data_IF_518912501565
#
_entry.id   IF_518912501565
#
_cell.length_a   1.000
_cell.length_b   1.000
_cell.length_c   1.000
_cell.angle_alpha   90.00
_cell.angle_beta   90.00
_cell.angle_gamma   90.00
#
_symmetry.space_group_name_H-M   'P 1'
#
loop_
_entity.id
_entity.type
_entity.pdbx_description
1 polymer ?
#
# COMPACT_ATOMS: atom_id res chain seq x y z
N UNK A 1 -16.31 -2.40 -1.41
CA UNK A 1 -16.76 -4.28 -0.90
C UNK A 1 -16.35 -4.29 0.45
N UNK A 2 -15.94 -3.52 1.23
CA UNK A 2 -16.02 -3.54 2.59
C UNK A 2 -17.27 -3.58 3.36
N UNK A 3 -18.44 -2.74 3.14
CA UNK A 3 -19.57 -2.49 3.91
C UNK A 3 -20.46 -3.59 3.32
N UNK A 4 -20.22 -3.91 1.82
CA UNK A 4 -21.75 -4.57 1.11
C UNK A 4 -21.34 -5.81 1.05
N UNK A 5 -19.78 -6.91 1.12
CA UNK A 5 -19.13 -7.64 0.65
C UNK A 5 -18.88 -7.62 -0.86
N UNK A 6 -18.24 -8.48 -1.48
CA UNK A 6 -17.25 -8.95 -2.77
C UNK A 6 -18.63 -9.54 -3.65
N UNK A 7 -19.87 -9.96 -2.73
CA UNK A 7 -21.16 -10.82 -3.83
C UNK A 7 -22.06 -9.68 -4.29
N UNK A 8 -22.20 -8.64 -3.59
CA UNK A 8 -23.15 -7.38 -4.44
C UNK A 8 -22.96 -7.09 -5.51
N UNK A 9 -24.50 -7.18 -6.40
CA UNK A 9 -24.91 -6.86 -7.40
C UNK A 9 -24.24 -5.47 -7.94
N UNK A 10 -24.25 -4.70 -7.08
CA UNK A 10 -23.45 -3.50 -7.47
C UNK A 10 -21.80 -3.43 -7.20
N UNK A 11 -21.42 -4.06 -6.61
CA UNK A 11 -19.92 -3.99 -6.67
C UNK A 11 -19.72 -4.89 -8.05
N UNK A 12 -20.04 -6.23 -8.47
CA UNK A 12 -19.78 -6.96 -9.33
C UNK A 12 -20.16 -6.48 -10.83
N UNK A 13 -21.03 -5.68 -10.67
CA UNK A 13 -21.83 -4.53 -11.63
C UNK A 13 -20.46 -3.36 -11.66
N UNK A 14 -20.16 -2.95 -11.11
CA UNK A 14 -19.09 -1.91 -11.52
C UNK A 14 -17.50 -2.75 -11.47
N UNK A 15 -17.64 -3.64 -10.89
CA UNK A 15 -16.26 -4.03 -11.48
C UNK A 15 -16.04 -4.82 -12.61
N UNK A 16 -17.42 -5.08 -13.77
CA UNK A 16 -17.34 -5.53 -14.73
C UNK A 16 -17.81 -4.45 -15.78
N UNK A 17 -18.30 -3.45 -15.35
CA UNK A 17 -17.58 -1.95 -16.05
C UNK A 17 -16.29 -1.48 -16.25
N UNK A 18 -15.78 -1.67 -15.33
CA UNK A 18 -14.68 -1.23 -15.15
C UNK A 18 -13.43 -1.84 -16.42
N UNK A 19 -13.60 -3.44 -15.76
CA UNK A 19 -13.15 -4.12 -16.92
C UNK A 19 -13.35 -3.98 -18.66
N UNK A 20 -14.64 -3.85 -18.46
CA UNK A 20 -14.99 -3.21 -19.99
C UNK A 20 -13.71 -2.57 -20.57
N UNK A 21 -13.98 -1.16 -19.32
CA UNK A 21 -13.86 0.11 -19.89
C UNK A 21 -12.06 -0.42 -20.35
N UNK A 22 -11.27 -0.76 -19.33
CA UNK A 22 -9.92 -1.24 -19.34
C UNK A 22 -9.33 -1.88 -20.97
N UNK A 23 -10.60 -2.81 -21.00
CA UNK A 23 -10.52 -3.28 -22.16
C UNK A 23 -10.71 -2.88 -23.15
N UNK A 24 -11.67 -2.03 -23.13
CA UNK A 24 -12.20 -0.81 -24.37
C UNK A 24 -10.77 0.11 -24.81
N UNK A 25 -10.23 0.69 -23.89
CA UNK A 25 -9.53 1.58 -23.45
C UNK A 25 -7.66 0.62 -24.46
N UNK A 26 -7.42 -0.20 -23.99
CA UNK A 26 -6.20 -0.78 -24.31
C UNK A 26 -6.42 -1.64 -25.95
N UNK A 27 -7.93 -1.75 -26.93
CA UNK A 27 -7.95 -2.30 -28.50
C UNK A 27 -7.83 -0.87 -28.74
N UNK A 28 -8.21 0.71 -27.73
CA UNK A 28 -8.26 1.58 -28.85
C UNK A 28 -6.89 1.98 -29.15
N UNK A 29 -6.09 1.87 -27.84
CA UNK A 29 -4.68 2.07 -27.73
C UNK A 29 -3.79 1.61 -28.80
N UNK A 30 -4.09 -0.06 -29.23
CA UNK A 30 -3.34 -0.82 -29.90
C UNK A 30 -3.85 -0.18 -31.94
N UNK A 31 -5.20 -0.05 -31.76
CA UNK A 31 -5.41 0.48 -33.16
C UNK A 31 -5.07 2.17 -33.67
N UNK A 32 -4.89 2.93 -32.44
CA UNK A 32 -4.42 4.68 -33.01
C UNK A 32 -2.70 4.62 -33.35
N UNK A 33 -3.09 5.05 -34.88
CA UNK A 33 -1.52 5.72 -35.14
C UNK A 33 -0.49 6.92 -33.84
N UNK A 34 -1.15 7.46 -33.27
CA UNK A 34 -0.53 8.14 -31.99
C UNK A 34 -1.16 7.37 -30.60
N UNK A 35 -0.98 6.85 -30.40
CA UNK A 35 -1.50 6.33 -28.99
C UNK A 35 -1.01 7.49 -27.67
N UNK A 36 -2.13 7.32 -26.66
CA UNK A 36 -1.52 8.27 -25.28
C UNK A 36 -0.53 7.42 -25.03
N UNK A 37 -0.64 6.30 -24.93
CA UNK A 37 0.01 5.46 -23.90
C UNK A 37 0.46 4.02 -24.83
N UNK A 38 1.35 4.57 -25.52
CA UNK A 38 2.72 3.48 -26.11
C UNK A 38 3.38 2.18 -25.48
N UNK A 39 2.57 0.75 -25.94
CA UNK A 39 2.39 0.18 -25.13
C UNK A 39 3.86 -0.86 -25.53
N UNK A 40 4.66 0.10 -26.61
CA UNK A 40 6.01 -0.25 -26.76
C UNK A 40 7.02 -0.63 -25.83
N UNK A 41 6.72 0.10 -24.57
CA UNK A 41 7.03 0.63 -23.06
C UNK A 41 7.89 -0.09 -22.64
N UNK A 42 6.70 -1.79 -23.20
CA UNK A 42 6.83 -3.21 -22.13
C UNK A 42 7.59 -3.84 -22.58
N UNK A 43 8.20 -3.71 -24.22
CA UNK A 43 9.48 -4.25 -24.81
C UNK A 43 10.50 -4.39 -23.85
N UNK A 44 10.92 -3.36 -22.78
CA UNK A 44 12.21 -3.14 -22.24
C UNK A 44 11.87 -3.55 -20.86
N UNK A 45 13.09 -4.58 -20.70
CA UNK A 45 12.31 -5.37 -19.53
C UNK A 45 12.70 -4.81 -18.25
N UNK A 46 13.90 -3.68 -17.83
CA UNK A 46 14.00 -3.12 -17.18
C UNK A 46 12.60 -2.36 -16.82
N UNK A 47 12.39 -1.54 -17.56
CA UNK A 47 11.10 -0.90 -17.76
C UNK A 47 10.20 -1.83 -17.01
N UNK A 48 9.49 -2.77 -17.80
CA UNK A 48 8.64 -3.74 -17.13
C UNK A 48 9.13 -4.33 -15.75
N UNK A 49 10.19 -4.36 -15.78
CA UNK A 49 10.09 -5.35 -14.22
C UNK A 49 10.41 -3.84 -13.13
N UNK A 50 11.03 -2.99 -13.35
CA UNK A 50 10.71 -1.95 -12.43
C UNK A 50 9.11 -0.79 -12.28
N UNK A 51 8.36 -1.34 -12.90
CA UNK A 51 6.50 -0.74 -13.01
C UNK A 51 6.18 -1.86 -12.15
N UNK A 52 6.39 -3.19 -12.48
CA UNK A 52 5.81 -4.24 -11.56
C UNK A 52 6.42 -4.22 -9.92
N UNK A 53 7.47 -4.01 -9.57
CA UNK A 53 7.99 -3.47 -8.21
C UNK A 53 7.30 -2.58 -8.11
N UNK A 54 7.21 -0.99 -8.76
CA UNK A 54 6.75 -0.13 -8.35
C UNK A 54 4.98 -0.61 -8.23
N UNK A 55 4.21 -0.93 -8.58
CA UNK A 55 3.01 -1.25 -8.20
C UNK A 55 2.86 -2.37 -7.44
N UNK A 56 3.62 -3.00 -7.15
CA UNK A 56 3.63 -3.95 -5.98
C UNK A 56 4.05 -3.39 -4.58
N UNK A 57 5.08 -2.64 -4.50
CA UNK A 57 5.57 -1.06 -3.39
C UNK A 57 3.87 -0.12 -3.15
N UNK A 58 3.01 0.01 -3.99
CA UNK A 58 2.10 1.26 -4.03
C UNK A 58 0.91 0.29 -3.34
N UNK A 59 0.78 -0.94 -3.65
CA UNK A 59 -0.36 -2.01 -2.72
C UNK A 59 0.04 -2.16 -2.01
N UNK A 60 1.40 -1.78 -0.98
CA UNK A 60 1.81 -2.16 0.49
C UNK A 60 1.68 -0.14 1.23
N UNK A 61 1.65 0.42 -0.17
CA UNK A 61 2.07 1.82 0.26
C UNK A 61 0.21 2.36 1.10
N UNK A 62 -0.30 1.96 0.05
CA UNK A 62 -1.60 2.54 0.14
C UNK A 62 -2.33 2.16 1.22
N UNK A 63 -2.39 0.83 1.65
CA UNK A 63 -2.86 0.36 2.74
C UNK A 63 -2.50 1.16 3.87
N UNK A 64 -0.98 1.66 4.01
CA UNK A 64 -0.85 2.54 5.37
C UNK A 64 -1.26 3.77 5.39
N UNK A 65 -1.45 4.49 4.42
CA UNK A 65 -2.30 5.70 4.15
C UNK A 65 -3.91 5.72 4.79
N UNK A 66 -4.56 4.74 4.75
CA UNK A 66 -5.59 4.63 5.07
C UNK A 66 -6.30 3.92 6.41
N UNK A 67 -5.09 2.86 6.40
CA UNK A 67 -5.25 1.94 7.58
C UNK A 67 -5.10 2.98 8.96
N UNK A 68 -3.97 3.69 8.74
CA UNK A 68 -3.33 4.49 9.85
C UNK A 68 -3.88 5.67 10.39
N UNK A 69 -4.84 6.25 9.59
CA UNK A 69 -5.74 7.12 9.96
C UNK A 69 -6.93 6.75 10.91
N UNK A 70 -7.26 5.53 10.09
CA UNK A 70 -8.65 4.97 10.33
C UNK A 70 -8.66 4.48 12.09
N UNK A 71 -7.16 3.81 12.46
CA UNK A 71 -6.37 3.53 13.53
C UNK A 71 -6.50 4.71 14.57
N UNK A 72 -6.15 5.35 13.79
CA UNK A 72 -5.78 6.46 15.13
C UNK A 72 -7.28 7.61 15.35
N UNK A 73 -7.78 7.84 14.29
CA UNK A 73 -8.98 8.37 14.58
C UNK A 73 -10.02 8.10 15.32
N UNK A 74 -10.46 6.40 14.41
CA UNK A 74 -12.02 6.11 14.92
C UNK A 74 -11.94 5.12 16.60
N UNK A 75 -10.55 4.83 16.46
CA UNK A 75 -9.95 3.58 17.54
C UNK A 75 -9.27 4.51 18.85
N UNK A 76 -8.53 4.95 18.54
CA UNK A 76 -7.41 5.62 19.74
C UNK A 76 -8.45 7.55 19.75
N UNK A 77 -9.19 7.73 18.99
CA UNK A 77 -10.01 8.98 19.21
C UNK A 77 -8.76 10.34 19.14
N UNK A 78 -7.73 10.09 18.12
CA UNK A 78 -7.24 11.20 17.79
C UNK A 78 -7.71 12.21 16.85
N UNK A 79 -7.50 13.69 16.92
CA UNK A 79 -8.34 14.42 16.08
C UNK A 79 -7.91 13.79 14.83
N UNK A 80 -8.48 14.67 14.01
CA UNK A 80 -7.96 14.95 12.53
C UNK A 80 -6.53 15.67 12.51
N UNK A 81 -6.54 16.72 13.02
CA UNK A 81 -5.59 17.54 13.13
C UNK A 81 -4.15 16.47 13.64
N UNK A 82 -4.40 16.26 15.21
CA UNK A 82 -3.06 15.12 16.00
C UNK A 82 -3.06 13.82 14.92
N UNK A 83 -3.74 13.90 13.97
CA UNK A 83 -3.12 12.20 13.14
C UNK A 83 -2.65 12.79 11.67
N UNK A 84 -2.84 14.00 11.33
CA UNK A 84 -2.11 15.03 10.67
C UNK A 84 -0.83 14.96 10.79
N UNK A 85 -0.46 15.82 11.66
CA UNK A 85 0.31 16.18 12.73
C UNK A 85 1.56 14.85 12.93
N UNK A 86 1.07 13.25 13.35
CA UNK A 86 1.60 12.32 13.56
C UNK A 86 2.22 11.79 11.58
N UNK A 87 1.69 11.92 10.81
CA UNK A 87 2.04 11.80 9.79
C UNK A 87 2.96 12.77 8.85
N UNK A 88 3.01 14.04 8.91
CA UNK A 88 3.51 15.02 8.88
C UNK A 88 5.24 14.94 8.41
N UNK A 89 5.86 14.69 9.82
CA UNK A 89 7.31 14.42 10.00
C UNK A 89 7.92 13.72 8.80
N UNK A 90 6.98 12.11 8.55
CA UNK A 90 7.50 11.47 7.52
C UNK A 90 7.14 11.84 6.38
N UNK A 91 5.98 12.69 5.93
CA UNK A 91 6.38 13.28 4.51
C UNK A 91 7.34 14.29 4.19
N UNK A 92 7.62 14.91 5.10
CA UNK A 92 8.92 16.10 5.27
C UNK A 92 10.21 14.84 5.06
N UNK A 93 10.25 14.38 5.71
CA UNK A 93 11.22 13.46 5.39
C UNK A 93 11.69 12.92 4.00
N UNK A 94 10.30 12.36 3.59
CA UNK A 94 9.95 11.62 2.16
C UNK A 94 9.94 12.85 1.25
N UNK A 95 10.25 13.81 1.51
CA UNK A 95 9.94 15.68 0.29
C UNK A 95 11.61 15.48 0.76
N UNK A 96 12.20 16.01 1.52
CA UNK A 96 13.52 16.32 2.05
C UNK A 96 14.70 15.26 1.08
N UNK A 97 14.62 13.71 1.10
CA UNK A 97 15.53 12.69 0.94
C UNK A 97 14.95 12.45 -0.62
N UNK A 98 14.11 12.66 -1.12
CA UNK A 98 13.86 12.40 -2.53
C UNK A 98 14.84 12.85 -3.44
N UNK A 99 15.36 14.01 -3.11
CA UNK A 99 16.58 14.47 -4.46
C UNK A 99 17.55 13.97 -4.14
N UNK A 100 18.25 13.55 -2.72
CA UNK A 100 19.26 13.09 -2.65
C UNK A 100 19.22 11.95 -2.69
N UNK A 101 18.01 10.93 -2.20
CA UNK A 101 17.97 9.52 -3.00
C UNK A 101 17.96 9.44 -4.89
N UNK A 102 17.62 10.51 -5.34
CA UNK A 102 17.74 10.61 -6.83
C UNK A 102 19.50 10.59 -7.13
N UNK A 103 20.15 11.44 -6.41
CA UNK A 103 21.76 11.78 -6.68
C UNK A 103 22.42 10.88 -6.35
N UNK A 104 22.27 9.79 -5.35
CA UNK A 104 22.55 8.55 -4.98
C UNK A 104 22.56 7.34 -5.85
N UNK A 105 21.28 7.47 -6.58
CA UNK A 105 21.00 6.78 -7.65
C UNK A 105 22.06 7.06 -9.01
N UNK A 106 22.92 7.96 -8.88
CA UNK A 106 23.99 8.15 -9.92
C UNK A 106 24.75 7.01 -9.71
N UNK A 107 25.22 7.14 -8.40
CA UNK A 107 26.86 6.62 -8.20
C UNK A 107 26.22 5.47 -7.34
N UNK A 108 25.26 4.67 -6.75
CA UNK A 108 25.45 3.44 -6.54
C UNK A 108 24.42 2.56 -7.39
N UNK A 109 23.54 2.99 -7.88
CA UNK A 109 22.75 2.40 -8.99
C UNK A 109 21.48 2.11 -7.99
N UNK A 110 20.44 1.25 -8.70
CA UNK A 110 18.88 1.30 -8.43
C UNK A 110 19.10 0.09 -7.43
N UNK A 111 19.72 -1.20 -7.83
CA UNK A 111 19.35 -2.00 -7.70
C UNK A 111 19.76 -2.33 -5.63
N UNK A 112 20.97 -1.89 -5.61
CA UNK A 112 21.38 -1.39 -3.99
C UNK A 112 20.32 -0.38 -3.22
N UNK A 113 19.78 0.69 -3.69
CA UNK A 113 19.02 1.35 -3.16
C UNK A 113 17.50 0.81 -3.33
N UNK A 114 17.62 0.23 -4.28
CA UNK A 114 15.70 -0.07 -3.98
C UNK A 114 15.60 -0.97 -2.76
N UNK A 115 16.79 -2.28 -3.06
CA UNK A 115 16.69 -3.16 -2.03
C UNK A 115 16.78 -2.39 -0.14
N UNK A 116 17.92 -1.43 -0.03
CA UNK A 116 17.83 -0.84 1.22
C UNK A 116 16.66 -0.83 1.40
N UNK A 117 15.95 0.10 0.17
CA UNK A 117 14.51 1.27 0.65
C UNK A 117 13.19 0.27 0.95
N UNK A 118 13.41 -0.60 0.16
CA UNK A 118 11.98 -1.70 0.53
C UNK A 118 12.37 -2.32 1.33
N UNK A 119 13.61 -2.86 2.25
CA UNK A 119 13.73 -3.77 3.48
C UNK A 119 13.23 -2.63 4.55
N UNK A 120 14.17 -1.19 4.36
CA UNK A 120 13.22 -0.41 5.81
C UNK A 120 12.01 0.06 5.63
N UNK A 121 11.48 -0.06 4.71
CA UNK A 121 9.87 -0.06 4.47
C UNK A 121 9.09 -1.09 5.14
N UNK A 122 9.88 -2.69 4.26
CA UNK A 122 9.28 -3.71 4.98
C UNK A 122 8.91 -3.86 6.40
N UNK A 123 10.27 -3.70 7.39
CA UNK A 123 10.57 -3.63 8.53
C UNK A 123 9.75 -2.52 9.25
N UNK A 124 9.32 -1.29 8.75
CA UNK A 124 8.61 -0.89 9.20
C UNK A 124 6.84 -0.73 9.41
N UNK A 125 6.77 -1.56 8.41
CA UNK A 125 5.10 -2.25 8.10
C UNK A 125 5.05 -2.84 8.68
N UNK A 126 6.06 -4.00 8.92
CA UNK A 126 5.83 -5.03 9.70
C UNK A 126 5.89 -4.69 11.43
N UNK A 127 6.71 -2.99 12.05
CA UNK A 127 6.07 -3.13 13.16
C UNK A 127 4.82 -2.26 12.93
N UNK A 128 4.55 -2.08 12.32
CA UNK A 128 2.52 -1.55 12.37
C UNK A 128 1.82 -2.71 12.49
N UNK A 129 2.09 -4.19 12.27
CA UNK A 129 1.13 -5.12 12.43
C UNK A 129 1.33 -5.25 14.01
N UNK A 130 1.97 -4.80 14.92
CA UNK A 130 2.42 -4.85 16.44
C UNK A 130 1.20 -3.57 17.19
N UNK A 131 -0.03 -3.02 16.49
CA UNK A 131 -0.29 -2.42 16.88
C UNK A 131 -1.76 -2.46 18.12
N UNK A 132 -1.69 -1.73 19.38
CA UNK A 132 -2.77 -1.77 20.21
C UNK A 132 -3.07 -0.31 20.63
N UNK A 133 -3.90 -1.14 21.58
CA UNK A 133 -4.82 0.30 22.42
C UNK A 133 -4.04 0.99 22.95
N UNK A 134 -2.94 0.89 23.36
CA UNK A 134 -1.88 1.46 24.58
C UNK A 134 -0.75 1.94 23.82
N UNK A 135 -0.34 1.64 21.88
CA UNK A 135 0.70 2.01 21.67
C UNK A 135 1.10 3.30 21.60
N UNK A 136 2.20 4.27 22.15
CA UNK A 136 2.50 5.75 22.46
C UNK A 136 2.37 6.38 21.15
N UNK A 137 1.99 7.62 20.87
CA UNK A 137 1.87 7.95 19.99
C UNK A 137 3.10 8.70 19.40
N UNK A 138 4.02 8.72 20.43
CA UNK A 138 5.98 8.91 19.46
C UNK A 138 6.29 7.67 18.95
N UNK A 139 5.98 6.11 19.24
CA UNK A 139 6.09 5.29 19.12
C UNK A 139 5.55 4.90 17.38
N UNK A 140 4.15 5.51 16.82
CA UNK A 140 3.12 5.17 15.85
C UNK A 140 4.14 6.22 14.68
N UNK A 141 4.19 7.57 15.57
CA UNK A 141 5.24 8.47 14.85
C UNK A 141 6.33 8.01 14.52
N UNK A 142 7.41 7.53 14.81
CA UNK A 142 8.43 6.84 14.84
C UNK A 142 8.69 6.19 13.60
N UNK A 143 7.51 4.91 13.83
CA UNK A 143 7.35 3.66 12.85
C UNK A 143 7.42 4.05 11.34
N UNK A 144 6.08 5.53 11.06
CA UNK A 144 5.41 5.95 10.05
C UNK A 144 6.93 6.61 9.72
N UNK A 145 7.47 7.57 10.48
CA UNK A 145 9.18 8.29 9.66
C UNK A 145 9.65 7.15 9.12
N UNK A 146 10.02 5.88 9.71
CA UNK A 146 11.27 5.08 9.34
C UNK A 146 10.34 4.79 8.28
N UNK A 147 9.13 4.74 7.80
CA UNK A 147 8.80 3.72 6.77
C UNK A 147 8.71 4.91 5.84
N UNK A 148 8.46 5.80 5.73
CA UNK A 148 8.06 7.28 5.10
C UNK A 148 10.10 7.41 4.51
N UNK A 149 11.05 7.11 5.16
CA UNK A 149 12.41 6.55 5.11
C UNK A 149 12.84 6.08 4.07
N UNK A 150 12.35 4.83 4.80
CA UNK A 150 12.45 3.60 3.53
C UNK A 150 12.05 3.75 1.51
N UNK A 151 10.97 4.73 2.10
CA UNK A 151 10.24 5.16 0.81
C UNK A 151 10.26 6.09 -0.29
N UNK A 152 11.76 7.33 0.33
CA UNK A 152 12.42 7.82 -0.07
C UNK A 152 13.37 7.63 -0.73
N UNK A 153 13.67 6.07 -1.23
CA UNK A 153 14.88 5.71 -1.67
C UNK A 153 14.40 4.80 -2.37
N UNK A 154 12.26 4.73 -3.15
CA UNK A 154 12.24 3.67 -3.16
C UNK A 154 12.05 5.08 -4.36
N UNK A 155 10.56 6.20 -4.34
CA UNK A 155 9.58 6.57 -5.51
C UNK A 155 10.37 7.03 -6.41
N UNK A 156 11.62 8.13 -5.93
CA UNK A 156 12.07 8.70 -7.02
C UNK A 156 12.89 8.16 -7.68
N UNK A 157 13.84 7.36 -7.34
CA UNK A 157 15.10 6.55 -7.95
C UNK A 157 14.23 5.20 -8.94
N UNK A 158 13.05 4.44 -8.30
CA UNK A 158 12.58 4.06 -9.26
C UNK A 158 12.03 4.43 -10.80
N UNK A 159 10.98 5.29 -10.73
CA UNK A 159 10.73 5.95 -11.53
C UNK A 159 11.66 6.94 -12.35
N UNK A 160 12.77 7.68 -11.78
CA UNK A 160 13.49 7.89 -12.73
C UNK A 160 14.72 6.23 -13.94
N UNK A 161 14.66 5.47 -12.76
CA UNK A 161 15.71 4.33 -13.41
C UNK A 161 14.60 3.63 -14.65
N UNK A 162 13.07 3.41 -13.99
CA UNK A 162 12.20 3.33 -15.30
C UNK A 162 12.35 4.10 -16.35
N UNK A 163 12.38 5.68 -16.57
CA UNK A 163 12.25 6.39 -17.79
C UNK A 163 13.62 6.34 -18.25
N UNK A 164 14.65 6.31 -17.79
CA UNK A 164 16.27 6.42 -18.09
C UNK A 164 16.37 5.03 -18.50
N UNK A 165 16.04 3.78 -18.69
CA UNK A 165 15.40 2.46 -19.43
C UNK A 165 14.74 2.58 -20.70
N UNK A 166 14.36 3.71 -21.25
CA UNK A 166 13.76 3.73 -22.24
C UNK A 166 14.33 4.82 -23.25
N UNK A 167 14.07 4.52 -24.39
CA UNK A 167 14.19 5.56 -25.57
C UNK A 167 13.73 6.97 -25.50
N UNK A 168 14.44 8.22 -25.39
CA UNK A 168 13.99 9.56 -25.25
C UNK A 168 12.49 9.59 -25.51
N UNK A 169 12.33 9.09 -27.26
CA UNK A 169 10.94 9.15 -27.70
C UNK A 169 9.96 8.30 -26.69
N UNK A 170 10.23 7.39 -26.11
CA UNK A 170 9.29 6.74 -25.51
C UNK A 170 9.56 7.76 -24.21
N UNK A 171 9.72 8.10 -23.54
CA UNK A 171 10.32 8.89 -22.17
C UNK A 171 8.50 9.31 -21.78
N UNK A 172 7.87 10.54 -22.00
CA UNK A 172 7.00 10.62 -22.16
C UNK A 172 5.27 9.51 -22.17
N UNK A 173 5.77 8.87 -22.40
CA UNK A 173 4.44 7.51 -22.79
C UNK A 173 4.66 6.53 -21.13
N UNK A 174 6.04 6.52 -21.28
CA UNK A 174 6.45 5.33 -20.56
C UNK A 174 6.04 6.33 -18.49
N UNK A 175 7.09 7.58 -18.68
CA UNK A 175 5.60 8.37 -17.29
C UNK A 175 4.11 8.48 -17.03
N UNK A 176 3.57 8.57 -18.24
CA UNK A 176 2.01 8.45 -18.33
C UNK A 176 1.69 6.55 -17.84
N UNK A 177 2.76 5.74 -19.14
CA UNK A 177 1.96 4.48 -18.15
C UNK A 177 2.63 3.94 -16.88
N UNK A 178 3.35 4.37 -16.17
CA UNK A 178 4.11 4.49 -14.86
C UNK A 178 3.12 4.89 -13.66
N UNK A 179 2.37 6.06 -14.45
CA UNK A 179 1.46 7.21 -12.87
C UNK A 179 -0.32 6.61 -13.73
N UNK A 180 -0.30 5.70 -14.14
CA UNK A 180 -1.54 4.77 -14.35
C UNK A 180 -1.79 3.73 -13.83
N UNK A 181 -0.20 2.70 -13.98
CA UNK A 181 -0.10 1.71 -13.04
C UNK A 181 0.11 1.54 -11.62
N UNK A 182 0.34 3.18 -10.98
CA UNK A 182 0.66 3.53 -9.51
C UNK A 182 -1.07 3.38 -9.24
N UNK A 183 -1.63 4.04 -10.11
CA UNK A 183 -3.10 4.56 -9.88
C UNK A 183 -3.96 3.25 -9.54
N UNK A 184 -3.58 2.26 -10.83
CA UNK A 184 -4.61 1.02 -10.25
C UNK A 184 -4.00 0.38 -9.19
N UNK A 185 -2.96 -0.03 -8.63
CA UNK A 185 -2.22 -0.50 -7.45
C UNK A 185 -2.81 0.27 -6.69
N UNK A 186 -2.55 1.47 -6.70
CA UNK A 186 -3.29 1.73 -5.01
C UNK A 186 -4.55 1.61 -5.17
N UNK A 187 -5.65 1.84 -6.05
CA UNK A 187 -6.85 1.04 -5.86
C UNK A 187 -7.17 -0.22 -5.37
N UNK A 188 -6.77 -1.01 -6.44
CA UNK A 188 -6.24 -2.54 -5.99
C UNK A 188 -5.84 -2.81 -4.52
N UNK A 189 -5.13 -1.76 -4.19
CA UNK A 189 -4.19 -1.94 -2.71
C UNK A 189 -4.98 -1.95 -1.55
N UNK A 190 -5.94 -0.32 -1.67
CA UNK A 190 -6.91 -0.03 -1.32
C UNK A 190 -8.22 -1.06 -0.70
N UNK A 191 -8.43 -1.25 -1.78
CA UNK A 191 -9.64 -2.34 -2.05
C UNK A 191 -9.45 -3.54 -0.83
N UNK A 192 -7.96 -4.30 -1.37
CA UNK A 192 -7.83 -5.46 -0.59
C UNK A 192 -7.44 -5.41 0.55
N UNK A 193 -6.29 -4.03 1.25
CA UNK A 193 -6.50 -4.27 2.24
C UNK A 193 -7.66 -3.53 3.29
N UNK A 194 -8.53 -2.76 3.01
CA UNK A 194 -9.61 -2.78 3.72
C UNK A 194 -10.30 -3.73 3.88
N UNK A 195 -10.58 -4.81 2.71
CA UNK A 195 -11.72 -6.17 2.65
C UNK A 195 -10.87 -7.15 3.77
N UNK A 196 -9.10 -6.94 3.72
CA UNK A 196 -8.55 -7.52 4.74
C UNK A 196 -9.23 -7.47 6.42
N UNK A 197 -9.04 -6.21 6.71
CA UNK A 197 -9.23 -5.28 7.87
C UNK A 197 -10.59 -5.56 8.46
N UNK A 198 -11.80 -5.01 7.51
CA UNK A 198 -13.28 -5.80 7.55
C UNK A 198 -13.87 -6.89 7.64
N UNK A 199 -13.16 -8.23 7.02
CA UNK A 199 -13.37 -9.39 6.91
C UNK A 199 -12.56 -9.75 8.66
N UNK A 200 -11.39 -9.69 8.87
CA UNK A 200 -10.63 -10.14 9.69
C UNK A 200 -11.10 -9.70 11.08
N UNK A 201 -11.37 -7.93 10.94
CA UNK A 201 -12.49 -7.38 12.57
C UNK A 201 -13.44 -8.53 12.46
N UNK A 202 -14.34 -8.85 11.27
CA UNK A 202 -15.44 -9.45 12.00
C UNK A 202 -15.04 -11.03 12.27
N UNK A 203 -14.28 -11.70 12.02
CA UNK A 203 -13.83 -13.02 12.48
C UNK A 203 -13.20 -12.45 13.84
N UNK A 204 -12.42 -11.83 14.08
CA UNK A 204 -12.21 -11.40 15.51
C UNK A 204 -13.32 -11.12 16.67
N UNK A 205 -14.29 -10.12 16.15
CA UNK A 205 -15.58 -10.00 16.39
C UNK A 205 -16.56 -11.21 17.42
N UNK A 206 -16.23 -12.20 16.29
CA UNK A 206 -17.27 -13.35 16.57
C UNK A 206 -16.00 -14.45 17.46
N UNK A 207 -14.86 -14.39 17.31
CA UNK A 207 -13.87 -15.21 18.35
C UNK A 207 -13.84 -14.38 19.97
N UNK A 208 -14.12 -13.12 19.54
CA UNK A 208 -14.33 -12.31 20.97
C UNK A 208 -15.73 -12.81 21.96
N UNK A 209 -16.58 -12.89 20.77
CA UNK A 209 -18.04 -12.97 21.06
C UNK A 209 -18.54 -14.24 21.95
N UNK A 210 -17.72 -15.34 21.76
CA UNK A 210 -17.33 -16.95 21.64
C UNK A 210 -16.62 -16.44 23.21
N UNK A 211 -15.88 -15.90 23.51
CA UNK A 211 -15.45 -16.20 25.14
C UNK A 211 -15.85 -15.37 25.96
N UNK A 212 -16.94 -14.31 25.60
CA UNK A 212 -17.63 -13.42 26.48
C UNK A 212 -18.68 -14.72 26.93
N UNK A 213 -18.84 -15.74 27.00
CA UNK A 213 -19.74 -16.51 27.63
C UNK A 213 -20.08 -16.40 29.19
N UNK A 214 -21.26 -15.63 28.45
CA UNK A 214 -22.45 -15.13 30.08
C UNK A 214 -22.34 -16.25 31.07
N UNK A 215 -21.33 -17.40 31.04
CA UNK A 215 -21.00 -18.34 32.22
C UNK A 215 -20.18 -18.09 32.91
N UNK A 216 -19.32 -17.58 32.29
CA UNK A 216 -17.74 -16.91 33.23
C UNK A 216 -18.10 -16.34 34.12
N UNK A 217 -17.98 -16.68 35.60
CA UNK A 217 -17.67 -15.76 36.56
C UNK A 217 -17.06 -14.50 36.94
N UNK A 218 -15.98 -14.35 36.10
CA UNK A 218 -14.91 -13.09 35.95
C UNK A 218 -15.89 -12.07 35.33
N UNK A 219 -16.39 -12.68 33.87
CA UNK A 219 -17.62 -11.83 32.40
C UNK A 219 -18.46 -11.35 33.79
N UNK A 220 -19.42 -11.89 34.22
CA UNK A 220 -20.58 -11.88 35.03
C UNK A 220 -19.90 -10.64 36.48
N UNK A 221 -18.45 -10.81 37.37
CA UNK A 221 -18.51 -9.76 38.13
C UNK A 221 -18.00 -8.41 37.59
N UNK A 222 -17.56 -8.49 36.45
CA UNK A 222 -16.78 -7.27 35.27
C UNK A 222 -18.36 -6.74 35.21
N UNK A 223 -19.19 -7.38 34.73
CA UNK A 223 -20.60 -6.68 33.97
C UNK A 223 -21.41 -6.22 34.79
N UNK A 224 -21.31 -6.55 36.31
CA UNK A 224 -21.94 -6.25 37.41
C UNK A 224 -21.22 -4.99 37.61
N UNK A 225 -20.04 -4.82 37.92
CA UNK A 225 -19.53 -3.42 37.97
C UNK A 225 -19.62 -2.19 36.82
N UNK A 226 -19.21 -3.12 35.57
CA UNK A 226 -20.11 -1.87 34.59
C UNK A 226 -21.38 -1.34 34.52
N UNK A 227 -22.36 -2.51 35.15
CA UNK A 227 -23.93 -1.88 35.01
C UNK A 227 -24.15 -1.09 36.41
N UNK A 228 -23.25 -0.98 37.22
CA UNK A 228 -23.37 0.17 38.15
C UNK A 228 -22.85 1.54 37.89
N UNK A 229 -22.06 1.23 37.25
CA UNK A 229 -21.47 2.76 36.28
C UNK A 229 -22.28 3.19 35.37
N UNK A 230 -22.68 2.52 34.18
CA UNK A 230 -23.22 3.11 32.90
C UNK A 230 -25.22 2.99 32.95
N UNK A 231 -25.49 2.64 34.03
CA UNK A 231 -27.00 3.24 34.11
C UNK A 231 -27.65 1.19 33.63
N UNK A 232 -27.31 0.45 33.99
CA UNK A 232 -27.67 -0.98 34.11
C UNK A 232 -27.25 -2.07 33.31
N UNK A 233 -27.57 -3.33 32.89
CA UNK A 233 -27.02 -4.35 31.97
C UNK A 233 -26.85 -4.04 30.88
N UNK A 234 -28.20 -2.79 29.95
CA UNK A 234 -28.22 -2.45 28.79
C UNK A 234 -26.88 -1.64 28.69
N UNK A 235 -26.38 -1.03 29.86
CA UNK A 235 -25.84 0.70 29.44
C UNK A 235 -24.34 -0.66 29.57
N UNK A 236 -23.65 -1.29 30.27
CA UNK A 236 -22.45 -2.47 30.62
C UNK A 236 -22.33 -2.97 29.31
N UNK A 237 -23.63 -3.41 28.03
CA UNK A 237 -23.68 -4.45 27.55
C UNK A 237 -23.48 -3.43 25.93
N UNK A 238 -23.83 -2.49 25.75
CA UNK A 238 -23.18 -1.42 24.92
C UNK A 238 -22.28 -1.16 24.86
N UNK A 239 -21.44 -0.81 25.89
CA UNK A 239 -20.20 -0.02 26.27
C UNK A 239 -18.90 -1.57 26.42
N UNK A 240 -19.33 -2.50 26.67
CA UNK A 240 -18.72 -4.07 26.56
C UNK A 240 -18.09 -3.80 25.21
N UNK A 241 -20.07 -4.07 24.00
CA UNK A 241 -20.14 -4.70 22.77
C UNK A 241 -19.09 -3.49 21.76
N UNK A 242 -18.89 -2.01 22.26
CA UNK A 242 -17.97 -0.73 21.78
C UNK A 242 -16.72 -1.16 21.91
N UNK A 243 -16.16 -1.53 23.47
CA UNK A 243 -15.15 -1.91 23.50
C UNK A 243 -14.52 -3.17 22.55
N UNK A 244 -15.15 -4.35 22.44
CA UNK A 244 -15.10 -5.67 21.76
C UNK A 244 -14.42 -5.50 20.88
N UNK A 245 -15.51 -4.21 20.07
CA UNK A 245 -15.39 -3.87 18.25
C UNK A 245 -13.94 -3.33 18.23
N UNK A 246 -13.51 -2.45 19.28
CA UNK A 246 -12.86 -1.20 18.90
C UNK A 246 -11.41 -2.49 18.47
N UNK A 247 -11.13 -3.32 20.04
CA UNK A 247 -10.12 -4.55 19.91
C UNK A 247 -10.41 -5.53 18.23
N UNK A 248 -11.11 -5.48 17.84
CA UNK A 248 -11.56 -6.66 16.88
C UNK A 248 -11.16 -5.98 15.71
N UNK A 249 -11.41 -4.55 15.90
CA UNK A 249 -10.88 -3.74 14.80
C UNK A 249 -9.48 -3.74 14.71
N UNK A 250 -8.47 -3.08 15.46
CA UNK A 250 -7.59 -2.92 16.10
C UNK A 250 -6.56 -4.40 15.20
N UNK A 251 -7.43 -5.89 16.09
CA UNK A 251 -6.34 -6.98 15.45
C UNK A 251 -7.24 -7.09 13.52
N UNK A 252 -7.90 -6.73 13.13
CA UNK A 252 -8.04 -6.27 11.78
C UNK A 252 -7.26 -5.61 11.06
N UNK A 253 -7.20 -4.51 11.40
CA UNK A 253 -5.36 -3.91 10.93
C UNK A 253 -4.60 -4.12 10.98
N UNK A 254 -4.13 -5.01 12.21
CA UNK A 254 -2.72 -5.64 11.95
C UNK A 254 -2.93 -7.25 11.17
N UNK A 255 -4.08 -7.26 11.07
CA UNK A 255 -3.67 -8.12 9.61
C UNK A 255 -4.02 -7.85 8.29
N UNK A 256 -4.17 -6.82 8.03
CA UNK A 256 -4.08 -6.36 7.07
C UNK A 256 -2.73 -5.29 6.88
N UNK A 257 -1.85 -5.19 7.85
CA UNK A 257 -0.93 -4.66 8.05
C UNK A 257 0.31 -5.57 7.70
N UNK A 258 -0.36 -7.10 8.43
CA UNK A 258 0.46 -8.44 7.43
C UNK A 258 0.80 -8.19 5.88
N UNK A 259 -0.63 -8.16 5.67
CA UNK A 259 -0.58 -8.70 3.92
C UNK A 259 0.02 -7.23 3.38
N UNK A 260 -0.24 -6.01 3.83
CA UNK A 260 0.85 -5.07 3.37
C UNK A 260 2.32 -5.63 3.55
N UNK A 261 2.71 -6.03 4.39
CA UNK A 261 4.20 -6.55 4.63
C UNK A 261 4.48 -7.90 3.72
N UNK A 262 3.85 -8.82 3.42
CA UNK A 262 4.29 -9.64 2.56
C UNK A 262 4.26 -8.81 1.13
N UNK A 263 3.18 -8.11 0.46
CA UNK A 263 3.42 -7.15 -0.13
C UNK A 263 4.90 -6.44 -1.09
N UNK A 264 5.30 -6.17 0.74
CA UNK A 264 6.60 -5.78 0.40
C UNK A 264 7.50 -6.79 0.64
N UNK A 265 7.59 -7.82 0.85
CA UNK A 265 8.50 -9.01 0.86
C UNK A 265 8.57 -9.28 -0.63
N UNK A 266 7.16 -9.62 -1.66
CA UNK A 266 7.84 -9.77 -2.50
C UNK A 266 7.90 -8.56 -3.35
N UNK A 267 7.88 -7.55 -3.29
CA UNK A 267 8.79 -6.00 -4.06
C UNK A 267 10.29 -6.64 -3.84
N UNK A 268 10.56 -6.82 -2.55
CA UNK A 268 11.73 -7.44 -2.30
C UNK A 268 12.12 -8.41 -2.99
N UNK A 269 12.01 -9.19 -3.11
CA UNK A 269 12.59 -10.63 -3.76
C UNK A 269 12.31 -9.92 -5.17
N UNK A 270 11.35 -8.96 -5.72
CA UNK A 270 11.48 -8.96 -7.09
C UNK A 270 12.57 -8.07 -7.45
N UNK A 271 13.24 -7.40 -6.21
CA UNK A 271 14.47 -6.08 -6.72
C UNK A 271 15.53 -7.00 -6.61
N UNK A 272 15.74 -8.27 -6.33
CA UNK A 272 16.95 -8.72 -6.67
C UNK A 272 17.28 -9.01 -8.25
N UNK A 273 16.13 -9.38 -8.89
CA UNK A 273 16.37 -9.58 -10.44
C UNK A 273 16.32 -8.08 -10.89
N UNK A 274 16.37 -6.61 -10.17
CA UNK A 274 16.39 -5.77 -10.98
C UNK A 274 18.30 -5.99 -11.62
N UNK A 275 18.59 -5.60 -12.81
CA UNK A 275 19.59 -5.51 -13.87
C UNK A 275 20.48 -3.87 -13.16
N UNK A 276 22.10 -4.09 -13.46
CA UNK A 276 22.47 -2.90 -12.93
C UNK A 276 22.19 -2.02 -14.60
N UNK A 277 22.56 -0.92 -13.90
CA UNK A 277 21.98 0.41 -14.33
C UNK A 277 23.00 0.51 -16.18
N UNK A 278 24.47 -0.02 -16.76
CA UNK A 278 25.19 -0.40 -17.09
C UNK A 278 24.51 -0.98 -18.14
N UNK A 279 24.00 -2.35 -17.40
CA UNK A 279 23.39 -3.41 -18.76
C UNK A 279 21.94 -2.62 -18.99
N UNK A 280 21.14 -2.11 -18.41
CA UNK A 280 20.05 -1.89 -18.86
C UNK A 280 20.24 -0.46 -19.61
N UNK A 281 20.91 0.36 -20.00
CA UNK A 281 21.34 1.34 -20.84
C UNK A 281 21.49 0.85 -21.97
N UNK A 282 22.97 -0.24 -21.95
CA UNK A 282 23.36 -0.73 -23.15
C UNK A 282 22.21 -1.93 -23.83
N UNK A 283 21.10 -2.28 -23.37
CA UNK A 283 19.77 -3.06 -23.81
C UNK A 283 19.14 -1.92 -24.67
N UNK A 284 18.61 -1.02 -24.01
CA UNK A 284 17.46 0.16 -24.64
C UNK A 284 18.34 0.55 -26.17
N UNK A 285 19.71 0.91 -25.47
CA UNK A 285 20.41 1.17 -27.15
C UNK A 285 20.38 0.15 -28.18
N UNK A 286 20.79 -1.13 -27.67
CA UNK A 286 21.07 -1.90 -28.63
C UNK A 286 19.24 -2.22 -29.10
N UNK A 287 18.52 -2.24 -28.46
CA UNK A 287 16.55 -2.29 -28.77
C UNK A 287 16.50 -1.23 -29.56
N UNK A 288 17.14 -0.16 -29.63
CA UNK A 288 16.53 1.31 -30.27
C UNK A 288 17.36 0.84 -31.77
N UNK A 289 18.39 0.65 -32.06
CA UNK A 289 18.85 0.42 -33.27
C UNK A 289 18.23 -1.02 -34.06
N UNK A 290 18.24 -1.77 -33.38
CA UNK A 290 17.49 -2.81 -34.03
C UNK A 290 16.07 -2.71 -34.51
N UNK A 291 15.19 -1.62 -34.11
CA UNK A 291 14.03 -0.95 -34.52
C UNK A 291 14.14 0.19 -35.99
N UNK A 292 15.41 0.86 -35.29
CA UNK A 292 15.58 1.94 -36.58
C UNK A 292 15.68 0.68 -37.51
N UNK A 293 16.73 0.00 -38.37
CA UNK A 293 16.77 -1.44 -39.03
C UNK A 293 15.57 -1.61 -40.02
N UNK A 294 14.23 -1.66 -38.75
CA UNK A 294 13.32 -2.80 -39.50
C UNK A 294 12.66 -1.69 -39.91
N UNK A 295 12.40 -0.40 -39.63
CA UNK A 295 11.49 0.79 -39.99
C UNK A 295 11.96 0.81 -41.51
N UNK A 296 13.28 1.05 -42.10
CA UNK A 296 13.81 1.76 -43.20
C UNK A 296 13.82 0.35 -44.36
#
# INVERSE_FOLDING_TARGET
>A
AGNKGWGSVEIETMFAIGIIFIILFVIRELRMKSPMLNLEVLKFPTFTLTTIINMVVMLSLYGGMILLPIYLQNLRGFSALDSGLLLLPGSLIMGLLGPFAGKLLDTIGLKPLAIFGIAVMTYATWELTKLNMDTPYMTIMGIYVLRSFGMAFIMMPMVTAAINALPGRLASHGNAFLNTMRQLAGSIGTAILVTVMTTQTTQHLSAFGEELDKTNPVVQDHMHELASQYGGQEGAMKVLLQFVNKLATVEGINDAFIVATIFSIIALILCLFLQSNKKAKATAQKLDADNSINHE
#
